data_IF_621720082491
#
_entry.id   IF_621720082491
#
_cell.length_a   1.000
_cell.length_b   1.000
_cell.length_c   1.000
_cell.angle_alpha   90.00
_cell.angle_beta   90.00
_cell.angle_gamma   90.00
#
_symmetry.space_group_name_H-M   'P 1'
#
loop_
_entity.id
_entity.type
_entity.pdbx_description
1 polymer ?
#
# COMPACT_ATOMS: atom_id res chain seq x y z
N UNK A 1 14.88 -18.14 25.35
CA UNK A 1 14.50 -17.44 23.76
C UNK A 1 14.18 -18.91 23.09
N UNK A 2 12.52 -17.88 22.82
CA UNK A 2 11.67 -19.10 21.35
C UNK A 2 12.56 -18.79 20.20
N UNK A 3 12.84 -19.79 19.64
CA UNK A 3 13.13 -19.46 18.28
C UNK A 3 12.41 -18.73 16.95
N UNK A 4 12.06 -18.05 16.76
CA UNK A 4 11.11 -17.36 15.71
C UNK A 4 11.53 -18.33 14.53
N UNK A 5 10.60 -19.01 14.19
CA UNK A 5 10.65 -19.60 12.97
C UNK A 5 9.43 -19.25 12.16
N UNK A 6 10.58 -18.30 10.75
CA UNK A 6 9.28 -17.58 10.04
C UNK A 6 8.51 -18.70 9.01
N UNK A 7 7.29 -18.27 9.47
CA UNK A 7 6.04 -18.91 8.57
C UNK A 7 6.25 -18.71 7.14
N UNK A 8 5.99 -19.74 6.28
CA UNK A 8 5.50 -20.03 5.22
C UNK A 8 4.36 -19.33 4.92
N UNK A 9 4.09 -19.35 3.12
CA UNK A 9 2.52 -19.00 2.78
C UNK A 9 1.93 -19.96 2.94
N UNK A 10 0.82 -19.91 3.33
CA UNK A 10 -0.18 -20.85 3.95
C UNK A 10 -0.25 -21.62 5.22
N UNK A 11 1.16 -21.17 6.10
CA UNK A 11 0.66 -21.66 7.14
C UNK A 11 -0.61 -21.36 7.88
N UNK A 12 -0.64 -21.66 9.28
CA UNK A 12 -1.40 -21.05 10.25
C UNK A 12 -1.05 -20.64 11.42
N UNK A 13 -0.97 -19.07 10.97
CA UNK A 13 0.28 -17.79 11.75
C UNK A 13 -1.35 -17.81 12.81
N UNK A 14 -2.31 -18.22 12.94
CA UNK A 14 -3.51 -17.78 14.07
C UNK A 14 -3.04 -18.59 15.60
N UNK A 15 -2.63 -19.56 15.37
CA UNK A 15 -1.36 -20.44 16.69
C UNK A 15 -0.05 -20.12 16.88
N UNK A 16 0.32 -19.00 16.88
CA UNK A 16 1.47 -18.09 16.62
C UNK A 16 1.46 -17.36 17.61
N UNK A 17 2.36 -16.54 17.95
CA UNK A 17 2.68 -15.03 18.50
C UNK A 17 2.33 -14.07 17.97
N UNK A 18 1.22 -14.15 17.39
CA UNK A 18 0.97 -12.51 16.57
C UNK A 18 1.16 -11.47 17.73
N UNK A 19 1.85 -10.44 17.46
CA UNK A 19 1.69 -9.17 18.05
C UNK A 19 0.55 -8.63 17.66
N UNK A 20 -0.69 -8.37 18.48
CA UNK A 20 -1.44 -7.26 18.04
C UNK A 20 -1.38 -6.38 17.04
N UNK A 21 -0.08 -5.97 16.61
CA UNK A 21 0.55 -5.15 15.46
C UNK A 21 1.48 -5.39 14.53
N UNK A 22 1.18 -6.74 14.02
CA UNK A 22 1.89 -7.40 13.04
C UNK A 22 0.81 -7.21 11.53
N UNK A 23 -0.03 -7.28 11.86
CA UNK A 23 -1.04 -7.13 10.45
C UNK A 23 -2.33 -6.23 11.10
N UNK A 24 -2.97 -5.29 9.91
CA UNK A 24 -3.89 -4.75 10.35
C UNK A 24 -5.01 -4.65 9.36
N UNK A 25 -6.56 -5.21 10.01
CA UNK A 25 -7.20 -4.98 8.34
C UNK A 25 -8.17 -4.01 8.51
N UNK A 26 -8.79 -3.21 7.67
CA UNK A 26 -9.33 -1.74 7.08
C UNK A 26 -10.78 -2.35 7.20
N UNK A 27 -11.48 -1.59 6.77
CA UNK A 27 -12.67 -1.76 6.74
C UNK A 27 -12.94 -2.26 5.67
N UNK A 28 -12.81 -3.44 4.91
CA UNK A 28 -13.00 -3.73 3.28
C UNK A 28 -14.34 -3.05 2.96
N UNK A 29 -15.27 -2.83 3.28
CA UNK A 29 -17.12 -1.76 2.92
C UNK A 29 -16.11 -0.33 2.54
N UNK A 30 -15.26 0.45 3.82
CA UNK A 30 -14.94 1.54 3.46
C UNK A 30 -13.48 1.84 2.23
N UNK A 31 -12.47 0.67 2.03
CA UNK A 31 -11.75 0.44 1.19
C UNK A 31 -12.75 0.70 -0.35
N UNK A 32 -13.57 -0.36 -0.37
CA UNK A 32 -14.30 -0.77 -1.47
C UNK A 32 -14.86 0.56 -2.24
N UNK A 33 -15.33 1.10 -1.03
CA UNK A 33 -16.39 2.44 -1.46
C UNK A 33 -15.26 3.92 -1.97
N UNK A 34 -14.13 3.80 -1.23
CA UNK A 34 -12.84 4.71 -1.47
C UNK A 34 -12.56 4.09 -3.50
N UNK A 35 -12.03 3.24 -3.37
CA UNK A 35 -12.10 2.69 -4.68
C UNK A 35 -12.81 2.90 -5.52
N UNK A 36 -14.29 2.19 -5.76
CA UNK A 36 -15.04 2.50 -6.58
C UNK A 36 -15.50 4.14 -6.89
N UNK A 37 -15.18 4.88 -5.83
CA UNK A 37 -14.94 6.74 -5.90
C UNK A 37 -13.75 7.03 -6.97
N UNK A 38 -13.18 5.82 -6.78
CA UNK A 38 -11.47 7.08 -7.27
C UNK A 38 -11.39 6.01 -8.63
N UNK A 39 -11.31 5.16 -9.18
CA UNK A 39 -11.03 4.05 -9.97
C UNK A 39 -10.67 4.26 -11.51
N UNK A 40 -12.07 5.27 -11.77
CA UNK A 40 -11.81 5.73 -12.94
C UNK A 40 -11.34 6.92 -12.93
N UNK A 41 -10.81 7.34 -12.00
CA UNK A 41 -10.05 9.09 -12.03
C UNK A 41 -8.55 9.15 -13.23
N UNK A 42 -8.63 9.63 -13.60
CA UNK A 42 -7.82 9.89 -15.07
C UNK A 42 -6.41 10.63 -14.39
N UNK A 43 -5.40 10.21 -14.04
CA UNK A 43 -4.32 10.61 -13.53
C UNK A 43 -3.27 11.23 -14.50
N UNK A 44 -2.57 12.66 -13.52
CA UNK A 44 -1.60 12.85 -15.36
C UNK A 44 -0.38 11.93 -15.28
N UNK A 45 -0.19 11.81 -16.44
CA UNK A 45 1.12 11.05 -17.46
C UNK A 45 2.01 11.94 -17.56
N UNK A 46 3.08 11.83 -16.94
CA UNK A 46 4.52 12.66 -17.01
C UNK A 46 5.21 11.26 -17.80
N UNK A 47 5.51 11.69 -18.82
CA UNK A 47 6.02 10.92 -19.90
C UNK A 47 7.77 10.28 -19.78
N UNK A 48 8.51 10.78 -18.95
CA UNK A 48 9.84 10.37 -18.30
C UNK A 48 9.45 8.71 -17.55
N UNK A 49 8.22 9.73 -16.67
CA UNK A 49 8.23 8.42 -15.56
C UNK A 49 7.36 6.98 -16.21
N UNK A 50 6.68 7.62 -16.97
CA UNK A 50 6.58 6.81 -17.45
C UNK A 50 6.96 5.35 -18.94
N UNK A 51 7.97 6.35 -19.22
CA UNK A 51 8.79 5.94 -20.21
C UNK A 51 9.56 4.58 -19.43
N UNK A 52 10.51 5.48 -17.80
CA UNK A 52 11.04 4.29 -16.86
C UNK A 52 10.03 3.06 -16.50
N UNK A 53 8.73 3.31 -16.03
CA UNK A 53 7.91 2.57 -15.87
C UNK A 53 8.01 1.40 -16.77
N UNK A 54 8.16 1.30 -18.40
CA UNK A 54 7.98 0.87 -19.51
C UNK A 54 9.25 0.11 -19.39
N UNK A 55 10.48 0.36 -18.43
CA UNK A 55 11.41 -0.56 -18.49
C UNK A 55 11.25 -2.10 -18.36
N UNK A 56 10.17 -2.47 -17.14
CA UNK A 56 9.79 -3.63 -16.29
C UNK A 56 9.11 -3.93 -17.69
N UNK A 57 9.48 -4.04 -18.48
CA UNK A 57 8.81 -4.95 -19.94
C UNK A 57 7.98 -6.15 -19.56
N UNK A 58 8.21 -7.40 -18.93
CA UNK A 58 7.71 -8.19 -18.56
C UNK A 58 6.31 -8.19 -17.76
N UNK A 59 5.84 -6.84 -17.03
CA UNK A 59 5.26 -6.70 -15.89
C UNK A 59 4.47 -5.77 -16.80
N UNK A 60 2.67 -6.35 -16.62
CA UNK A 60 1.56 -5.79 -17.40
C UNK A 60 1.29 -4.47 -17.22
N UNK A 61 1.40 -4.35 -15.60
CA UNK A 61 0.82 -3.27 -15.22
C UNK A 61 1.87 -2.24 -15.19
N UNK A 62 2.85 -2.44 -15.30
CA UNK A 62 4.20 -1.14 -15.62
C UNK A 62 4.06 -0.34 -17.11
N UNK A 63 3.59 -1.33 -17.55
CA UNK A 63 3.26 -0.99 -19.29
C UNK A 63 2.14 0.24 -18.96
N UNK A 64 0.82 0.35 -18.21
CA UNK A 64 -0.14 0.86 -18.11
C UNK A 64 0.52 2.34 -17.52
N UNK A 65 -0.81 3.43 -18.48
CA UNK A 65 -0.74 4.85 -17.86
C UNK A 65 -1.05 4.25 -15.96
N UNK A 66 -0.72 5.31 -15.24
CA UNK A 66 -1.05 5.88 -13.69
C UNK A 66 -2.37 5.30 -13.95
N UNK A 67 -3.34 4.28 -12.79
CA UNK A 67 -4.18 3.79 -12.28
C UNK A 67 -4.51 3.78 -10.52
N UNK A 68 -5.82 3.83 -10.04
CA UNK A 68 -5.86 3.62 -8.78
C UNK A 68 -6.25 1.83 -8.69
N UNK A 69 -6.09 1.11 -7.56
CA UNK A 69 -5.99 0.06 -7.13
C UNK A 69 -5.32 -0.21 -5.97
N UNK A 70 -6.48 -1.75 -5.56
CA UNK A 70 -6.36 -1.97 -3.56
C UNK A 70 -5.57 -3.07 -3.69
N UNK A 71 -4.77 -3.37 -2.54
CA UNK A 71 -4.15 -4.09 -2.32
C UNK A 71 -3.35 -3.87 -1.16
N UNK A 72 -2.40 -5.32 -0.68
CA UNK A 72 -1.66 -5.10 0.32
C UNK A 72 -0.77 -4.24 0.66
N UNK A 73 -0.78 -3.79 1.57
CA UNK A 73 0.81 -2.55 2.28
C UNK A 73 1.70 -3.32 3.14
N UNK A 74 3.01 -3.59 2.83
CA UNK A 74 4.01 -3.79 3.88
C UNK A 74 4.44 -2.25 4.17
N UNK A 75 4.15 -2.36 5.47
CA UNK A 75 5.00 -1.05 6.53
C UNK A 75 6.12 -1.90 6.68
N UNK A 76 7.41 -1.23 6.84
CA UNK A 76 8.56 -1.10 7.61
C UNK A 76 9.61 -0.23 7.85
N UNK A 77 9.75 -0.07 9.05
CA UNK A 77 11.38 0.79 9.44
C UNK A 77 12.50 0.69 8.52
N UNK A 78 12.74 -0.19 7.51
CA UNK A 78 13.61 -0.27 6.61
C UNK A 78 13.74 -0.17 5.27
N UNK A 79 14.44 0.58 4.58
CA UNK A 79 14.61 0.53 3.41
C UNK A 79 14.98 -0.63 2.54
N UNK A 80 14.14 -1.09 1.58
CA UNK A 80 14.87 -2.51 1.05
C UNK A 80 14.54 -2.58 -0.18
N UNK A 81 15.50 -3.15 -0.99
CA UNK A 81 15.35 -2.96 -2.50
C UNK A 81 15.40 -4.32 -3.08
N UNK A 82 15.21 -5.05 -4.15
CA UNK A 82 15.97 -6.26 -4.89
C UNK A 82 15.01 -7.51 -5.11
N UNK A 83 14.85 -8.43 -5.77
CA UNK A 83 13.88 -9.56 -6.37
C UNK A 83 13.74 -10.45 -4.79
N UNK A 84 14.86 -10.90 -4.34
CA UNK A 84 14.80 -11.71 -3.42
C UNK A 84 13.92 -11.03 -1.57
N UNK A 85 14.60 -9.70 -1.72
CA UNK A 85 13.43 -8.80 -0.82
C UNK A 85 11.91 -8.79 -0.75
N UNK A 86 11.52 -8.87 -2.54
CA UNK A 86 10.81 -8.10 -3.17
C UNK A 86 9.43 -9.66 -2.74
N UNK A 87 10.51 -11.01 -3.21
CA UNK A 87 9.87 -11.93 -3.01
C UNK A 87 9.31 -12.46 -1.60
N UNK A 88 10.15 -12.17 -0.60
CA UNK A 88 10.08 -12.00 0.91
C UNK A 88 8.76 -11.15 1.31
N UNK A 89 8.99 -9.76 0.81
CA UNK A 89 7.70 -9.29 1.26
C UNK A 89 6.27 -9.94 0.74
N UNK A 90 6.36 -10.45 -0.62
CA UNK A 90 5.03 -10.89 -1.33
C UNK A 90 4.62 -11.99 -0.38
N UNK A 91 5.89 -13.04 0.06
CA UNK A 91 5.52 -14.39 0.75
C UNK A 91 5.16 -13.86 2.29
N UNK A 92 5.82 -12.66 3.05
CA UNK A 92 5.53 -11.64 4.26
C UNK A 92 3.80 -11.55 4.42
N UNK A 93 3.20 -11.13 3.61
CA UNK A 93 2.04 -10.79 2.85
C UNK A 93 0.93 -11.94 3.06
N UNK A 94 1.41 -13.26 2.01
CA UNK A 94 0.78 -13.92 2.25
C UNK A 94 0.16 -14.83 3.66
N UNK A 95 1.10 -14.85 4.37
CA UNK A 95 0.98 -15.11 5.80
C UNK A 95 0.54 -14.84 6.73
N UNK A 96 0.05 -13.38 6.27
CA UNK A 96 -0.92 -12.64 7.07
C UNK A 96 -1.86 -12.14 6.65
N UNK A 97 -2.32 -12.37 5.41
CA UNK A 97 -3.68 -11.90 4.54
C UNK A 97 -4.30 -13.68 4.33
N UNK A 98 -3.89 -13.33 2.67
CA UNK A 98 -4.38 -15.38 2.10
C UNK A 98 -3.12 -15.36 1.25
N UNK A 99 -3.03 -16.63 0.75
CA UNK A 99 -2.21 -17.01 -0.54
C UNK A 99 -2.52 -16.07 -1.92
N UNK A 100 -3.77 -16.26 -1.98
CA UNK A 100 -3.94 -15.35 -3.51
C UNK A 100 -3.74 -13.54 -3.07
N UNK A 101 -3.53 -13.01 -2.31
CA UNK A 101 -3.24 -11.85 -1.94
C UNK A 101 -1.57 -11.37 -2.11
N UNK A 102 -1.53 -10.29 -3.02
CA UNK A 102 0.07 -9.91 -3.29
C UNK A 102 0.50 -8.61 -2.76
N UNK A 103 1.75 -8.64 -2.39
CA UNK A 103 2.15 -7.72 -2.22
C UNK A 103 2.25 -6.54 -2.82
N UNK A 104 1.90 -5.31 -2.75
CA UNK A 104 1.24 -4.41 -3.90
C UNK A 104 2.43 -2.98 -3.61
N UNK A 105 2.35 -2.51 -2.61
CA UNK A 105 3.51 -1.34 -1.97
C UNK A 105 3.99 -1.21 -0.13
N UNK A 106 4.87 -0.76 -0.42
CA UNK A 106 5.34 -0.35 0.76
C UNK A 106 5.75 1.11 1.04
N UNK A 107 5.80 1.14 2.33
CA UNK A 107 5.83 2.10 3.46
C UNK A 107 6.35 2.25 4.53
N UNK A 108 6.90 2.86 4.98
CA UNK A 108 7.19 3.54 6.49
C UNK A 108 6.56 3.50 7.66
N UNK A 109 5.59 4.40 7.47
CA UNK A 109 4.56 5.03 8.77
C UNK A 109 3.42 4.36 9.15
N UNK A 110 3.20 3.44 8.07
CA UNK A 110 1.38 3.05 8.32
C UNK A 110 1.59 2.37 9.55
N UNK A 111 2.42 1.41 10.15
CA UNK A 111 2.42 0.08 11.18
C UNK A 111 2.41 0.90 12.08
N UNK A 112 3.18 2.29 12.13
CA UNK A 112 3.37 3.13 13.69
C UNK A 112 2.11 4.02 13.47
N UNK A 113 1.35 4.23 12.53
CA UNK A 113 -0.27 5.11 12.63
C UNK A 113 -1.21 4.43 13.06
N UNK A 114 -1.01 2.90 12.23
CA UNK A 114 -2.28 1.71 12.65
C UNK A 114 -2.43 1.13 14.24
N UNK A 115 -0.97 1.08 14.75
CA UNK A 115 -0.65 0.59 16.13
C UNK A 115 -1.67 1.78 17.04
N UNK A 116 -0.69 3.28 16.83
CA UNK A 116 -0.91 4.16 17.61
C UNK A 116 -3.40 4.60 17.88
N UNK A 117 -3.59 4.34 16.39
CA UNK A 117 -4.83 4.15 16.09
C UNK A 117 -5.62 3.17 16.65
N UNK A 118 -5.00 1.88 17.06
CA UNK A 118 -5.49 1.29 17.74
C UNK A 118 -5.75 0.74 18.69
N UNK A 119 -4.61 1.50 19.46
CA UNK A 119 -4.48 1.62 20.82
C UNK A 119 -5.84 2.41 20.95
N UNK A 120 -5.70 4.20 20.80
CA UNK A 120 -6.60 5.08 21.18
C UNK A 120 -7.97 4.54 20.77
N UNK A 121 -8.04 3.39 20.03
CA UNK A 121 -9.88 2.67 19.82
C UNK A 121 -10.33 1.64 20.65
N UNK A 122 -8.80 1.41 21.84
CA UNK A 122 -9.60 0.64 22.59
C UNK A 122 -9.90 1.13 23.99
N UNK A 123 -9.69 2.36 24.18
CA UNK A 123 -9.81 3.65 25.34
C UNK A 123 -10.70 4.79 24.20
N UNK A 124 -11.58 4.10 23.50
CA UNK A 124 -12.99 4.73 22.57
C UNK A 124 -12.75 6.66 22.30
N UNK A 125 -10.85 6.38 22.11
CA UNK A 125 -10.94 7.70 21.74
C UNK A 125 -11.19 8.22 20.44
N UNK A 126 -10.88 6.74 18.87
CA UNK A 126 -11.15 6.86 17.87
C UNK A 126 -11.94 5.69 17.65
N UNK A 127 -12.19 5.77 16.31
CA UNK A 127 -12.87 4.07 15.86
C UNK A 127 -11.90 3.75 14.81
N UNK A 128 -11.19 2.94 15.30
CA UNK A 128 -10.57 2.23 13.76
C UNK A 128 -11.04 2.16 12.47
N UNK A 129 -12.24 1.65 12.64
CA UNK A 129 -13.08 1.10 11.63
C UNK A 129 -13.23 2.47 10.69
N UNK A 130 -12.80 3.61 10.74
CA UNK A 130 -12.74 5.20 9.95
C UNK A 130 -11.60 4.95 9.57
N UNK A 131 -10.65 4.39 9.20
CA UNK A 131 -9.45 4.12 8.52
C UNK A 131 -8.97 4.16 7.04
N UNK A 132 -8.43 4.92 6.28
CA UNK A 132 -8.03 4.68 5.11
C UNK A 132 -6.66 4.66 5.05
N UNK A 133 -6.15 3.57 4.63
CA UNK A 133 -4.49 4.29 3.97
C UNK A 133 -4.58 4.19 2.54
N UNK A 134 -4.19 5.52 1.70
CA UNK A 134 -3.39 5.88 0.85
C UNK A 134 -2.18 5.79 0.39
N UNK A 135 -1.48 5.18 -0.75
CA UNK A 135 -0.09 5.08 -1.10
C UNK A 135 -0.14 5.37 -2.52
N UNK A 136 0.54 6.32 -2.87
CA UNK A 136 1.20 6.52 -4.47
C UNK A 136 2.86 5.92 -4.00
N UNK A 137 2.99 5.05 -5.84
CA UNK A 137 4.13 4.78 -5.86
C UNK A 137 5.09 6.01 -6.54
N UNK A 138 6.02 5.85 -5.56
CA UNK A 138 6.96 7.23 -5.86
C UNK A 138 8.59 6.10 -6.86
N UNK A 139 8.51 5.10 -6.44
CA UNK A 139 9.73 3.83 -6.79
C UNK A 139 9.36 2.67 -7.02
N UNK A 140 10.08 1.78 -7.82
CA UNK A 140 9.94 0.23 -7.53
C UNK A 140 11.03 -0.65 -6.56
N UNK A 141 10.49 -1.36 -5.76
CA UNK A 141 10.86 -2.22 -5.14
C UNK A 141 12.02 -3.27 -5.72
N UNK A 142 12.07 -3.56 -7.04
CA UNK A 142 12.54 -3.94 -7.54
C UNK A 142 12.83 -3.33 -8.82
N UNK A 143 14.78 -4.22 -9.22
CA UNK A 143 15.22 -3.45 -10.52
C UNK A 143 14.44 -3.68 -11.65
N UNK A 144 14.66 -3.08 -12.62
CA UNK A 144 13.96 -3.59 -14.38
C UNK A 144 14.72 -4.76 -14.96
N UNK A 145 14.31 -5.56 -15.46
CA UNK A 145 15.22 -6.47 -16.24
C UNK A 145 16.26 -5.81 -16.79
N UNK A 146 17.33 -6.77 -16.48
CA UNK A 146 18.77 -6.31 -16.87
C UNK A 146 19.48 -5.32 -16.46
N UNK A 147 18.58 -4.80 -15.68
CA UNK A 147 19.56 -3.73 -14.55
C UNK A 147 20.14 -4.51 -13.73
N UNK A 148 21.58 -4.44 -12.26
CA UNK A 148 21.66 -4.50 -11.39
C UNK A 148 21.07 -4.04 -10.30
N UNK A 149 20.86 -4.62 -8.99
CA UNK A 149 20.19 -3.51 -7.71
C UNK A 149 20.65 -2.65 -7.51
N UNK A 150 22.02 -2.70 -7.16
CA UNK A 150 22.98 -1.62 -7.11
C UNK A 150 22.81 -0.13 -8.32
N UNK A 151 22.50 -0.35 -9.68
CA UNK A 151 22.23 -0.06 -10.66
C UNK A 151 20.37 1.14 -10.15
N UNK A 152 19.47 0.12 -9.56
CA UNK A 152 18.25 0.55 -9.25
C UNK A 152 18.08 1.50 -8.11
N UNK A 153 19.01 1.10 -7.30
CA UNK A 153 18.76 1.96 -5.84
C UNK A 153 19.64 3.12 -5.88
N UNK A 154 20.56 3.22 -7.43
CA UNK A 154 20.91 4.62 -7.25
C UNK A 154 20.61 5.39 -8.49
N UNK A 155 19.34 5.06 -9.18
CA UNK A 155 18.75 5.47 -10.54
C UNK A 155 18.08 6.82 -10.08
N UNK A 156 17.90 8.19 -10.57
CA UNK A 156 17.53 9.13 -10.45
C UNK A 156 15.75 8.76 -10.70
N UNK A 157 14.68 8.50 -10.08
CA UNK A 157 13.45 8.44 -10.75
C UNK A 157 13.12 9.81 -11.46
N UNK A 158 12.90 9.80 -12.54
CA UNK A 158 11.95 10.64 -13.41
C UNK A 158 11.39 11.68 -12.57
N UNK A 159 11.05 12.96 -12.79
CA UNK A 159 9.95 14.29 -12.29
C UNK A 159 10.10 14.34 -10.74
N UNK A 160 11.42 13.66 -10.45
CA UNK A 160 11.34 14.09 -8.26
C UNK A 160 10.27 13.70 -7.86
N UNK A 161 9.61 12.60 -7.82
CA UNK A 161 8.49 12.26 -7.29
C UNK A 161 7.12 12.83 -7.34
N UNK A 162 6.95 13.84 -8.04
CA UNK A 162 6.10 14.73 -8.51
C UNK A 162 4.89 13.88 -9.20
N UNK A 163 4.66 12.86 -9.94
CA UNK A 163 3.78 11.99 -10.39
C UNK A 163 2.74 11.48 -8.56
N UNK A 164 3.89 11.22 -8.23
CA UNK A 164 3.45 10.58 -6.69
C UNK A 164 2.65 10.97 -6.10
N UNK A 165 3.07 13.02 -5.79
CA UNK A 165 2.55 13.48 -5.13
C UNK A 165 1.00 14.15 -5.36
N UNK A 166 0.91 14.49 -6.89
CA UNK A 166 -0.14 14.75 -7.93
C UNK A 166 -1.13 13.58 -7.92
N UNK A 167 -0.76 12.47 -8.13
CA UNK A 167 -2.09 11.10 -7.97
C UNK A 167 -2.59 10.88 -6.22
N UNK A 168 -1.28 11.45 -5.03
CA UNK A 168 -1.96 11.76 -3.79
C UNK A 168 -2.77 12.98 -3.61
N UNK A 169 -2.62 13.92 -4.14
CA UNK A 169 -3.15 15.12 -4.36
C UNK A 169 -4.81 14.62 -4.33
N UNK A 170 -4.71 14.24 -5.69
CA UNK A 170 -6.00 14.18 -6.50
C UNK A 170 -6.87 12.80 -6.17
N UNK A 171 -6.55 11.79 -6.08
CA UNK A 171 -6.91 10.69 -5.47
C UNK A 171 -7.71 10.99 -4.02
N UNK A 172 -6.26 11.85 -2.95
CA UNK A 172 -7.07 12.14 -1.91
C UNK A 172 -7.88 12.89 -1.94
N UNK A 173 -8.04 14.28 -2.72
CA UNK A 173 -8.62 15.08 -2.38
C UNK A 173 -10.56 15.08 -2.92
N UNK A 174 -10.31 13.95 -3.90
CA UNK A 174 -11.77 12.96 -4.42
C UNK A 174 -12.70 12.25 -3.15
N UNK A 175 -11.68 11.56 -2.22
CA UNK A 175 -12.10 11.25 -1.18
C UNK A 175 -12.54 12.33 0.03
N UNK A 176 -12.06 12.63 0.17
CA UNK A 176 -12.09 14.35 1.10
C UNK A 176 -13.24 14.97 1.02
N UNK A 177 -13.66 15.72 -0.47
CA UNK A 177 -14.35 16.20 -0.99
C UNK A 177 -15.51 15.42 -0.69
N UNK A 178 -15.97 14.03 -1.11
CA UNK A 178 -16.73 12.92 -1.09
C UNK A 178 -17.47 12.90 0.27
N UNK A 179 -16.51 12.64 1.23
CA UNK A 179 -16.79 12.80 3.02
C UNK A 179 -17.45 14.12 3.27
N UNK A 180 -16.86 15.27 3.33
CA UNK A 180 -16.97 16.50 3.65
C UNK A 180 -18.68 16.60 3.08
N UNK A 181 -18.58 16.92 1.53
CA UNK A 181 -19.80 17.63 0.81
C UNK A 181 -21.51 15.76 1.60
N UNK A 182 -20.82 14.60 2.15
CA UNK A 182 -21.78 14.06 2.76
C UNK A 182 -22.04 14.00 4.12
N UNK A 183 -21.04 15.40 4.71
CA UNK A 183 -20.78 15.14 6.10
C UNK A 183 -21.93 14.96 7.10
N UNK A 184 -22.95 15.57 6.93
CA UNK A 184 -24.01 14.88 7.91
C UNK A 184 -24.24 13.45 7.55
N UNK A 185 -24.73 13.02 6.69
CA UNK A 185 -24.42 11.35 6.77
C UNK A 185 -23.06 10.36 7.36
N UNK A 186 -22.07 11.19 7.03
CA UNK A 186 -20.64 9.90 6.94
C UNK A 186 -20.16 10.29 8.56
N UNK A 187 -20.44 11.54 8.95
CA UNK A 187 -20.25 11.21 10.66
C UNK A 187 -20.88 10.61 11.51
N UNK A 188 -22.18 9.89 11.38
CA UNK A 188 -22.56 9.10 12.03
C UNK A 188 -22.52 7.53 11.27
N UNK A 189 -22.54 7.70 9.61
CA UNK A 189 -22.73 6.24 8.89
C UNK A 189 -21.25 6.07 8.60
N UNK A 190 -20.78 5.05 7.96
CA UNK A 190 -19.75 5.11 7.56
C UNK A 190 -20.31 5.10 5.72
N UNK A 191 -19.68 5.78 4.89
CA UNK A 191 -19.66 4.95 3.41
C UNK A 191 -19.57 3.90 2.99
N UNK A 192 -20.23 3.34 1.59
CA UNK A 192 -20.53 1.64 2.01
C UNK A 192 -20.47 1.49 0.34
#
# INVERSE_FOLDING_TARGET
>A
MGGYEPAKPGDDVSTGWTVDTIAFELNEPLVDWAYNLTKSTVLPIYKESLAFSQMFNETPNAQKPPFVTRGEHLSSSTYWHGEKLNQWANDWVQVYSSTDRNFMTSGMEDSGTLTALHRMARIDLVDAQRVLVLRTISNFTVQPPGKSVTWSTTADYPDDGRPALEAAFVIGNTVVEAILTNWDTYKDQLPK
#
